data_IF_212236187164
#
_entry.id   IF_212236187164
#
_cell.length_a   1.000
_cell.length_b   1.000
_cell.length_c   1.000
_cell.angle_alpha   90.00
_cell.angle_beta   90.00
_cell.angle_gamma   90.00
#
_symmetry.space_group_name_H-M   'P 1'
#
loop_
_entity.id
_entity.type
_entity.pdbx_description
1 polymer ?
#
# COMPACT_ATOMS: atom_id res chain seq x y z
N UNK A 1 -44.02 -20.71 -2.65
CA UNK A 1 -43.20 -20.00 -1.77
C UNK A 1 -42.09 -19.22 -2.24
N UNK A 2 -42.57 -17.82 -3.02
CA UNK A 2 -42.07 -16.47 -4.05
C UNK A 2 -40.55 -16.14 -2.76
N UNK A 3 -39.55 -16.82 -3.57
CA UNK A 3 -38.43 -16.36 -3.06
C UNK A 3 -38.08 -14.36 -3.14
N UNK A 4 -38.54 -14.18 -2.03
CA UNK A 4 -38.18 -12.41 -1.65
C UNK A 4 -37.45 -11.88 -2.40
N UNK A 5 -38.01 -11.67 -3.56
CA UNK A 5 -36.79 -10.49 -4.23
C UNK A 5 -35.63 -10.06 -3.38
N UNK A 6 -34.73 -9.80 -2.95
CA UNK A 6 -33.51 -8.97 -2.34
C UNK A 6 -33.65 -7.54 -2.93
N UNK A 7 -33.40 -6.37 -2.09
CA UNK A 7 -33.60 -5.57 -2.54
C UNK A 7 -32.46 -5.07 -3.99
N UNK A 8 -33.17 -4.79 -5.34
CA UNK A 8 -32.41 -4.38 -6.35
C UNK A 8 -31.30 -3.76 -5.89
N UNK A 9 -30.43 -2.60 -4.46
CA UNK A 9 -29.55 -1.98 -4.60
C UNK A 9 -28.68 -2.88 -3.87
N UNK A 10 -29.27 -4.17 -2.88
CA UNK A 10 -27.78 -5.05 -2.40
C UNK A 10 -27.36 -6.42 -3.32
N UNK A 11 -28.69 -6.49 -3.87
CA UNK A 11 -27.88 -7.38 -5.41
C UNK A 11 -26.59 -6.60 -6.40
N UNK A 12 -26.76 -5.40 -6.58
CA UNK A 12 -26.35 -4.50 -7.35
C UNK A 12 -24.52 -4.35 -6.27
N UNK A 13 -24.82 -4.36 -5.12
CA UNK A 13 -23.71 -4.32 -3.94
C UNK A 13 -22.78 -5.90 -4.06
N UNK A 14 -23.54 -6.59 -4.03
CA UNK A 14 -22.88 -8.24 -3.96
C UNK A 14 -22.22 -8.39 -4.90
N UNK A 15 -22.88 -7.73 -6.51
CA UNK A 15 -22.33 -8.25 -7.89
C UNK A 15 -20.53 -6.89 -7.85
N UNK A 16 -20.87 -5.65 -7.22
CA UNK A 16 -19.33 -4.98 -7.03
C UNK A 16 -18.11 -5.52 -5.79
N UNK A 17 -18.96 -6.36 -5.02
CA UNK A 17 -18.28 -7.03 -4.05
C UNK A 17 -17.85 -8.30 -4.87
N UNK A 18 -17.70 -8.80 -5.36
CA UNK A 18 -17.71 -10.60 -6.10
C UNK A 18 -16.77 -9.76 -7.17
N UNK A 19 -17.05 -8.60 -8.54
CA UNK A 19 -15.86 -8.84 -8.71
C UNK A 19 -14.99 -7.78 -7.95
N UNK A 20 -14.54 -6.86 -7.16
CA UNK A 20 -13.59 -6.67 -6.16
C UNK A 20 -13.08 -7.85 -5.70
N UNK A 21 -13.38 -8.54 -5.54
CA UNK A 21 -12.78 -10.09 -5.10
C UNK A 21 -12.16 -10.98 -6.34
N UNK A 22 -12.82 -11.17 -7.16
CA UNK A 22 -12.44 -11.70 -8.26
C UNK A 22 -11.04 -11.00 -8.76
N UNK A 23 -10.96 -9.45 -9.09
CA UNK A 23 -9.97 -8.97 -9.21
C UNK A 23 -8.75 -8.67 -8.17
N UNK A 24 -9.08 -9.00 -7.08
CA UNK A 24 -8.50 -8.84 -5.89
C UNK A 24 -7.44 -10.37 -5.93
N UNK A 25 -7.88 -11.52 -6.47
CA UNK A 25 -7.22 -12.60 -6.29
C UNK A 25 -6.75 -12.51 -7.45
N UNK A 26 -7.08 -12.13 -8.90
CA UNK A 26 -6.09 -11.82 -9.91
C UNK A 26 -4.51 -11.09 -9.52
N UNK A 27 -5.01 -10.35 -8.74
CA UNK A 27 -3.93 -9.36 -8.40
C UNK A 27 -2.61 -9.79 -7.46
N UNK A 28 -3.39 -10.90 -6.48
CA UNK A 28 -2.71 -11.60 -5.61
C UNK A 28 -1.90 -13.01 -6.08
N UNK A 29 -2.71 -13.27 -7.24
CA UNK A 29 -1.89 -14.39 -7.85
C UNK A 29 -0.30 -15.06 -8.12
N UNK A 30 0.27 -13.58 -8.65
CA UNK A 30 1.69 -13.83 -8.68
C UNK A 30 2.63 -13.83 -7.35
N UNK A 31 1.42 -13.17 -6.46
CA UNK A 31 2.50 -13.09 -5.34
C UNK A 31 2.65 -14.53 -4.77
N UNK A 32 1.58 -15.08 -4.77
CA UNK A 32 1.16 -16.70 -4.10
C UNK A 32 1.93 -18.02 -4.63
N UNK A 33 1.95 -17.32 -6.43
CA UNK A 33 2.61 -18.47 -6.93
C UNK A 33 4.35 -18.52 -6.75
N UNK A 34 4.64 -17.35 -6.79
CA UNK A 34 6.46 -17.09 -6.32
C UNK A 34 7.08 -17.37 -4.32
N UNK A 35 7.58 -17.82 -4.69
CA UNK A 35 8.66 -18.11 -3.16
C UNK A 35 8.52 -16.88 -2.72
N UNK A 36 8.45 -16.69 -1.44
CA UNK A 36 8.66 -15.34 -0.29
C UNK A 36 10.06 -15.04 -0.62
N UNK A 37 11.12 -15.84 -0.17
CA UNK A 37 12.70 -15.71 -0.53
C UNK A 37 13.10 -15.26 -1.92
N UNK A 38 12.64 -15.78 -2.80
CA UNK A 38 12.72 -15.27 -4.36
C UNK A 38 12.30 -13.88 -4.64
N UNK A 39 11.40 -13.48 -4.06
CA UNK A 39 10.77 -12.44 -4.01
C UNK A 39 11.33 -11.13 -3.33
N UNK A 40 11.72 -11.53 -2.28
CA UNK A 40 12.26 -10.63 -1.18
C UNK A 40 14.02 -10.75 -1.96
N UNK A 41 14.23 -11.40 -2.59
CA UNK A 41 15.82 -10.95 -3.24
C UNK A 41 15.91 -10.50 -4.37
N UNK A 42 14.70 -10.24 -5.18
CA UNK A 42 14.65 -9.39 -6.48
C UNK A 42 14.16 -8.09 -6.15
N UNK A 43 13.93 -7.70 -4.62
CA UNK A 43 13.35 -6.39 -4.85
C UNK A 43 13.97 -5.40 -3.62
N UNK A 44 14.32 -4.66 -4.60
CA UNK A 44 14.99 -2.94 -3.79
C UNK A 44 14.60 -3.09 -2.56
N UNK A 45 14.99 -2.47 -1.79
CA UNK A 45 14.45 -2.06 -0.14
C UNK A 45 13.43 -1.51 0.55
N UNK A 46 12.98 -0.33 -0.71
CA UNK A 46 12.37 0.64 -0.62
C UNK A 46 11.23 -0.42 -1.28
N UNK A 47 11.35 -1.28 -2.30
CA UNK A 47 9.86 -1.97 -2.60
C UNK A 47 9.70 -2.74 -2.00
N UNK A 48 10.63 -3.51 -1.62
CA UNK A 48 9.97 -4.91 0.01
C UNK A 48 9.55 -4.30 0.81
N UNK A 49 9.42 -2.96 1.23
CA UNK A 49 8.70 -2.00 2.77
C UNK A 49 7.21 -1.78 1.62
N UNK A 50 7.01 -1.15 0.77
CA UNK A 50 5.89 -1.31 -0.02
C UNK A 50 5.10 -3.20 -0.10
N UNK A 51 5.49 -3.23 -0.45
CA UNK A 51 4.86 -4.55 -0.70
C UNK A 51 4.59 -5.22 0.72
N UNK A 52 5.21 -5.23 1.83
CA UNK A 52 5.38 -5.94 2.77
C UNK A 52 3.78 -5.17 3.63
N UNK A 53 3.98 -3.55 3.56
CA UNK A 53 2.82 -3.06 4.00
C UNK A 53 1.40 -3.41 2.86
N UNK A 54 1.70 -3.51 2.07
CA UNK A 54 0.10 -3.57 1.05
C UNK A 54 -0.24 -4.88 1.69
N UNK A 55 0.47 -5.93 1.63
CA UNK A 55 0.22 -7.24 1.79
C UNK A 55 -0.47 -7.39 3.49
N UNK A 56 0.01 -6.55 4.28
CA UNK A 56 -0.46 -6.31 5.99
C UNK A 56 -1.60 -5.46 5.65
N UNK A 57 -1.57 -4.54 5.11
CA UNK A 57 -2.91 -3.64 4.93
C UNK A 57 -4.14 -4.86 4.11
N UNK A 58 -3.76 -5.60 3.12
CA UNK A 58 -5.15 -6.43 2.63
C UNK A 58 -5.34 -7.35 3.37
N UNK A 59 -4.47 -8.28 4.29
CA UNK A 59 -4.90 -8.81 5.16
C UNK A 59 -5.60 -8.13 6.36
N UNK A 60 -5.86 -7.03 6.86
CA UNK A 60 -6.63 -6.28 7.49
C UNK A 60 -7.89 -5.74 7.28
N UNK A 61 -7.59 -5.67 6.25
CA UNK A 61 -9.20 -4.70 5.13
C UNK A 61 -10.21 -6.23 5.19
N UNK A 62 -9.14 -7.65 4.41
CA UNK A 62 -10.15 -8.77 3.97
C UNK A 62 -10.30 -9.06 5.83
N UNK A 63 -10.57 -9.16 6.45
CA UNK A 63 -10.52 -9.13 7.99
C UNK A 63 -11.47 -8.53 8.58
N UNK A 64 -11.51 -6.89 8.74
CA UNK A 64 -12.24 -6.47 8.38
C UNK A 64 -14.05 -6.44 7.25
N UNK A 65 -13.44 -6.83 5.99
CA UNK A 65 -14.91 -7.07 5.67
C UNK A 65 -15.28 -8.50 5.75
N UNK A 66 -14.84 -9.30 6.30
CA UNK A 66 -15.02 -10.80 7.24
C UNK A 66 -16.34 -10.06 8.32
N UNK A 67 -15.37 -9.63 9.17
CA UNK A 67 -16.38 -8.91 10.32
C UNK A 67 -17.53 -8.71 10.41
N UNK A 68 -17.57 -7.38 8.82
CA UNK A 68 -18.90 -6.53 8.84
C UNK A 68 -19.75 -8.06 7.69
N UNK A 69 -19.04 -9.02 7.29
CA UNK A 69 -20.20 -9.96 6.33
C UNK A 69 -20.56 -10.86 7.34
N UNK A 70 -19.80 -11.58 7.97
CA UNK A 70 -20.42 -12.80 8.73
C UNK A 70 -20.82 -12.84 10.12
N UNK A 71 -20.04 -11.88 10.84
CA UNK A 71 -20.48 -11.40 12.52
C UNK A 71 -21.61 -10.48 12.52
N UNK A 72 -21.34 -9.63 11.77
CA UNK A 72 -22.42 -8.08 11.45
C UNK A 72 -21.87 -7.41 12.94
N UNK A 73 -20.95 -7.34 13.32
CA UNK A 73 -20.25 -7.18 14.65
C UNK A 73 -20.04 -5.57 14.16
N UNK A 74 -20.44 -4.39 15.47
CA UNK A 74 -19.77 -3.13 15.24
C UNK A 74 -18.83 -2.95 14.72
N UNK A 75 -17.89 -2.96 13.64
CA UNK A 75 -16.84 -2.64 13.47
C UNK A 75 -15.62 -1.17 14.56
N UNK A 76 -16.67 -0.05 14.34
CA UNK A 76 -16.33 1.02 14.83
C UNK A 76 -15.69 0.55 16.41
N UNK A 77 -16.29 -0.32 17.64
CA UNK A 77 -15.17 -0.69 18.42
C UNK A 77 -14.31 -2.07 18.18
N UNK A 78 -13.74 -2.48 17.09
CA UNK A 78 -13.11 -3.66 16.78
C UNK A 78 -12.09 -3.13 16.41
N UNK A 79 -10.61 -3.76 17.06
CA UNK A 79 -9.63 -3.68 17.12
C UNK A 79 -8.92 -3.19 16.22
N UNK A 80 -9.23 -4.09 15.26
CA UNK A 80 -8.98 -3.87 13.42
C UNK A 80 -8.80 -2.60 13.13
N UNK A 81 -9.60 -1.54 13.48
CA UNK A 81 -9.27 0.12 13.04
C UNK A 81 -7.81 0.06 13.67
N UNK A 82 -7.64 -0.26 14.89
CA UNK A 82 -6.02 0.17 15.06
C UNK A 82 -5.09 -0.54 14.20
N UNK A 83 -5.34 -1.54 13.78
CA UNK A 83 -4.40 -2.43 13.33
C UNK A 83 -4.47 -1.66 11.57
N UNK A 84 -5.15 -1.52 11.40
CA UNK A 84 -5.40 -0.67 10.18
C UNK A 84 -4.82 0.69 10.13
N UNK A 85 -5.44 1.61 11.10
CA UNK A 85 -4.17 2.76 11.89
C UNK A 85 -2.95 2.62 11.49
N UNK A 86 -2.48 1.73 12.23
CA UNK A 86 -1.20 1.20 12.40
C UNK A 86 -0.46 1.01 11.02
N UNK A 87 -0.87 -0.02 9.97
CA UNK A 87 -0.58 -0.08 9.21
C UNK A 87 -0.45 1.30 8.59
N UNK A 88 -1.40 2.13 8.31
CA UNK A 88 -1.04 3.59 8.19
C UNK A 88 -0.45 4.74 7.67
N UNK A 89 0.04 4.59 9.35
CA UNK A 89 1.31 4.98 9.85
C UNK A 89 2.41 4.70 9.16
N UNK A 90 3.14 3.30 9.16
CA UNK A 90 4.04 2.48 8.53
C UNK A 90 3.97 3.18 7.06
N UNK A 91 2.98 2.91 6.69
CA UNK A 91 2.66 3.76 4.66
C UNK A 91 3.26 5.20 4.77
N UNK A 92 2.83 6.28 6.08
CA UNK A 92 2.94 7.61 5.98
C UNK A 92 4.62 7.52 5.76
N UNK A 93 4.92 6.83 6.97
CA UNK A 93 6.31 6.84 7.04
C UNK A 93 7.58 6.41 6.34
N UNK A 94 7.11 5.53 5.56
CA UNK A 94 7.64 4.96 3.97
C UNK A 94 7.63 6.12 3.05
N UNK A 95 6.51 6.59 2.73
CA UNK A 95 6.31 8.01 2.05
C UNK A 95 7.57 9.12 1.78
N UNK A 96 7.35 9.30 3.55
CA UNK A 96 8.26 10.13 3.87
C UNK A 96 9.50 10.20 3.98
N UNK A 97 10.14 8.64 4.31
CA UNK A 97 11.64 8.20 4.06
C UNK A 97 11.85 8.05 2.71
N UNK A 98 11.26 7.67 1.72
CA UNK A 98 11.03 8.00 0.05
C UNK A 98 11.11 9.80 -0.19
N UNK A 99 10.35 10.51 0.21
CA UNK A 99 10.54 11.87 -0.15
C UNK A 99 12.09 12.39 0.67
N UNK A 100 12.18 11.94 1.49
CA UNK A 100 13.46 12.83 2.23
C UNK A 100 14.84 12.29 0.84
N UNK A 101 14.82 11.06 0.81
CA UNK A 101 15.77 10.83 -0.31
C UNK A 101 15.90 11.29 -1.69
N UNK A 102 14.79 11.74 -2.04
CA UNK A 102 14.29 12.31 -3.48
C UNK A 102 15.30 14.09 -3.16
N UNK A 103 14.64 14.19 -2.11
CA UNK A 103 15.04 15.74 -1.59
C UNK A 103 16.24 15.71 -1.20
N UNK A 104 17.00 14.95 -0.93
CA UNK A 104 18.57 15.03 -0.34
C UNK A 104 19.23 15.06 -1.70
N UNK A 105 19.35 13.72 -3.02
CA UNK A 105 19.40 13.61 -4.18
C UNK A 105 19.42 15.34 -4.83
N UNK A 106 18.48 16.01 -5.11
CA UNK A 106 17.93 17.58 -5.04
C UNK A 106 19.28 18.27 -5.00
N UNK A 107 19.16 18.56 -3.33
CA UNK A 107 20.25 19.27 -2.78
C UNK A 107 21.47 18.98 -2.76
N UNK A 108 22.03 17.46 -3.43
CA UNK A 108 23.48 17.11 -3.49
C UNK A 108 24.17 17.40 -5.29
N UNK A 109 22.73 18.65 -5.69
CA UNK A 109 23.40 19.26 -7.22
C UNK A 109 24.46 20.08 -7.12
N UNK A 110 25.80 19.94 -7.33
CA UNK A 110 26.45 21.10 -7.46
C UNK A 110 26.16 21.95 -8.16
N UNK A 111 26.11 23.24 -8.09
CA UNK A 111 25.80 25.00 -9.17
C UNK A 111 27.55 24.61 -10.01
N UNK A 112 27.19 24.07 -10.66
CA UNK A 112 28.63 24.18 -12.22
C UNK A 112 29.22 25.65 -12.01
N UNK A 113 28.60 26.83 -12.19
CA UNK A 113 29.05 27.93 -12.39
C UNK A 113 29.30 28.27 -11.21
N UNK A 114 28.82 28.29 -9.82
CA UNK A 114 28.92 28.45 -8.78
C UNK A 114 30.87 28.21 -8.59
N UNK A 115 31.35 26.92 -8.97
CA UNK A 115 32.14 25.99 -8.89
C UNK A 115 33.07 26.73 -9.57
N UNK A 116 33.18 27.14 -11.32
CA UNK A 116 33.56 27.64 -12.15
C UNK A 116 34.12 28.77 -11.51
N UNK A 117 32.84 29.49 -10.76
CA UNK A 117 33.96 30.91 -10.25
C UNK A 117 34.86 31.26 -9.26
N UNK A 118 34.61 30.23 -8.71
CA UNK A 118 36.04 29.87 -7.26
C UNK A 118 37.05 29.68 -8.09
N UNK A 119 37.19 28.45 -8.74
CA UNK A 119 38.15 28.09 -9.82
C UNK A 119 38.94 28.94 -10.36
N UNK A 120 38.45 30.20 -11.14
CA UNK A 120 38.52 30.89 -11.98
C UNK A 120 39.32 31.99 -11.13
N UNK A 121 38.39 32.42 -9.77
CA UNK A 121 38.98 33.29 -8.73
C UNK A 121 40.48 32.44 -7.83
N UNK A 122 40.84 31.49 -8.30
CA UNK A 122 41.87 30.78 -7.45
C UNK A 122 43.06 30.84 -8.55
N UNK A 123 42.80 30.97 -9.87
CA UNK A 123 43.47 31.04 -10.76
C UNK A 123 44.50 32.55 -11.00
N UNK A 124 44.41 33.31 -10.09
CA UNK A 124 45.11 34.76 -10.10
C UNK A 124 46.24 34.44 -9.20
#
# INVERSE_FOLDING_TARGET
>A
MSASKLPEAMEENLDKIDSALDNLETALEPILATPWDTLNACLEPVQRAKLNLMIAYTIDSLFFLYLKTQQGIATEEHQVNEELARVKSYMSKLKDATAAQENEKSKLKLNKDAAARFIKAGLV
#
